data_IF_305271518705
#
_entry.id   IF_305271518705
#
_cell.length_a   1.000
_cell.length_b   1.000
_cell.length_c   1.000
_cell.angle_alpha   90.00
_cell.angle_beta   90.00
_cell.angle_gamma   90.00
#
_symmetry.space_group_name_H-M   'P 1'
#
loop_
_entity.id
_entity.type
_entity.pdbx_description
1 polymer ?
#
# COMPACT_ATOMS: atom_id res chain seq x y z
N UNK A 1 17.24 29.14 -3.95
CA UNK A 1 16.82 29.39 -2.60
C UNK A 1 16.47 28.50 -1.92
N UNK A 2 16.91 28.69 -0.39
CA UNK A 2 16.57 28.01 0.83
C UNK A 2 15.68 27.41 0.95
N UNK A 3 14.52 28.29 1.13
CA UNK A 3 13.34 28.07 1.20
C UNK A 3 12.24 26.87 0.42
N UNK A 4 12.47 26.45 -0.42
CA UNK A 4 11.76 25.33 -1.64
C UNK A 4 12.28 23.99 -1.08
N UNK A 5 13.82 23.71 -1.28
CA UNK A 5 14.69 22.39 -0.19
C UNK A 5 14.11 22.46 0.74
N UNK A 6 14.42 23.42 1.79
CA UNK A 6 13.76 23.06 3.26
C UNK A 6 12.49 22.54 3.53
N UNK A 7 11.35 23.20 2.38
CA UNK A 7 9.63 22.53 2.75
C UNK A 7 9.54 21.17 2.46
N UNK A 8 10.70 20.86 1.45
CA UNK A 8 10.68 19.71 0.44
C UNK A 8 10.80 18.50 1.89
N UNK A 9 12.02 19.24 2.63
CA UNK A 9 12.66 17.70 3.52
C UNK A 9 12.00 17.79 4.90
N UNK A 10 11.37 19.05 5.44
CA UNK A 10 10.25 19.16 6.30
C UNK A 10 9.50 18.39 6.09
N UNK A 11 8.46 18.19 4.76
CA UNK A 11 7.40 17.80 4.70
C UNK A 11 7.80 16.42 4.65
N UNK A 12 8.97 15.74 3.90
CA UNK A 12 9.62 14.06 3.88
C UNK A 12 9.09 13.88 4.93
N UNK A 13 10.35 14.54 6.23
CA UNK A 13 10.41 14.14 7.52
C UNK A 13 9.34 13.99 8.46
N UNK A 14 7.62 15.16 8.22
CA UNK A 14 6.76 14.84 8.80
C UNK A 14 6.29 13.77 8.45
N UNK A 15 6.11 13.78 7.01
CA UNK A 15 5.52 12.48 6.91
C UNK A 15 5.72 10.96 7.43
N UNK A 16 7.28 11.05 7.18
CA UNK A 16 7.89 9.74 7.85
C UNK A 16 7.71 9.73 9.53
N UNK A 17 7.17 10.34 10.10
CA UNK A 17 6.96 10.89 11.44
C UNK A 17 5.40 10.39 11.63
N UNK A 18 4.96 10.74 10.89
CA UNK A 18 2.90 10.34 10.74
C UNK A 18 3.16 8.69 10.76
N UNK A 19 4.03 8.33 9.48
CA UNK A 19 3.93 6.85 9.09
C UNK A 19 4.59 6.18 9.88
N UNK A 20 5.33 6.37 10.97
CA UNK A 20 6.16 5.59 11.80
C UNK A 20 5.91 5.82 13.08
N UNK A 21 4.53 6.37 13.32
CA UNK A 21 4.12 6.79 14.46
C UNK A 21 2.72 5.86 14.20
N UNK A 22 2.60 5.69 13.21
CA UNK A 22 0.88 5.02 12.70
C UNK A 22 -0.69 5.77 12.54
N UNK A 23 -0.10 7.03 12.05
CA UNK A 23 -0.95 7.93 11.58
C UNK A 23 -1.78 7.71 10.25
N UNK A 24 -0.89 7.01 9.58
CA UNK A 24 -1.65 6.33 8.34
C UNK A 24 -2.57 5.42 8.20
N UNK A 25 -3.24 4.80 7.55
CA UNK A 25 -4.43 3.65 7.02
C UNK A 25 -4.01 3.20 5.62
N UNK A 26 -3.95 1.64 6.13
CA UNK A 26 -3.81 0.68 4.51
C UNK A 26 -4.87 0.37 3.90
N UNK A 27 -5.58 0.83 2.48
CA UNK A 27 -6.10 0.19 1.55
C UNK A 27 -5.87 -1.08 1.17
N UNK A 28 -6.80 -2.46 0.50
CA UNK A 28 -6.35 -3.17 0.54
C UNK A 28 -7.15 -3.40 -0.97
N UNK A 29 -7.22 -3.18 -1.68
CA UNK A 29 -7.97 -3.78 -3.17
C UNK A 29 -7.69 -5.01 -4.19
N UNK A 30 -8.73 -5.99 -3.83
CA UNK A 30 -8.69 -7.42 -4.49
C UNK A 30 -9.75 -7.15 -6.14
N UNK A 31 -9.05 -6.86 -6.81
CA UNK A 31 -9.83 -6.71 -8.52
C UNK A 31 -9.23 -7.65 -9.02
N UNK A 32 -10.02 -7.96 -10.42
CA UNK A 32 -9.94 -9.39 -10.82
C UNK A 32 -8.76 -10.26 -11.50
N UNK A 33 -7.94 -9.00 -11.48
CA UNK A 33 -6.64 -9.01 -12.82
C UNK A 33 -5.60 -8.57 -10.97
N UNK A 34 -5.81 -7.49 -10.70
CA UNK A 34 -4.88 -6.98 -9.85
C UNK A 34 -4.95 -6.90 -8.08
N UNK A 35 -4.47 -7.19 -7.24
CA UNK A 35 -4.16 -6.30 -6.27
C UNK A 35 -3.26 -5.46 -5.93
N UNK A 36 -3.86 -4.07 -4.95
CA UNK A 36 -3.10 -2.85 -4.97
C UNK A 36 -3.79 -2.47 -3.51
N UNK A 37 -2.37 -2.49 -2.89
CA UNK A 37 -2.15 -1.55 -1.72
C UNK A 37 -1.78 -0.66 -1.73
N UNK A 38 -2.34 0.75 -1.05
CA UNK A 38 -2.38 1.92 -0.64
C UNK A 38 -2.05 2.74 0.80
N UNK A 39 -1.20 3.17 0.78
CA UNK A 39 -0.91 3.74 2.31
C UNK A 39 -1.10 5.40 2.20
N UNK A 40 -2.53 5.53 3.04
CA UNK A 40 -3.22 6.94 3.36
C UNK A 40 -2.77 7.82 4.03
N UNK A 41 -2.37 8.85 4.13
CA UNK A 41 -1.91 10.12 5.32
C UNK A 41 -3.21 10.64 6.25
N UNK A 42 -2.84 10.91 6.71
CA UNK A 42 -4.15 11.84 7.70
C UNK A 42 -5.13 12.98 6.80
N UNK A 43 -4.45 13.26 5.61
CA UNK A 43 -5.85 14.34 4.70
C UNK A 43 -6.27 13.59 3.93
N UNK A 44 -6.25 11.92 3.97
CA UNK A 44 -6.70 11.26 3.07
C UNK A 44 -6.47 11.09 1.74
N UNK A 45 -4.78 11.46 1.80
CA UNK A 45 -3.83 11.49 0.18
C UNK A 45 -3.34 10.29 0.13
N UNK A 46 -3.13 9.53 -1.17
CA UNK A 46 -2.20 8.25 -1.10
C UNK A 46 -1.12 8.93 -0.92
N UNK A 47 -0.27 8.45 -0.09
CA UNK A 47 1.70 8.38 0.01
C UNK A 47 2.59 7.06 -0.62
N UNK A 48 2.11 6.18 -0.82
CA UNK A 48 2.78 5.06 -1.29
C UNK A 48 1.95 3.81 -2.00
N UNK A 49 1.98 3.17 -2.85
CA UNK A 49 1.02 2.31 -3.35
C UNK A 49 2.20 0.60 -3.63
N UNK A 50 1.72 -0.40 -3.42
CA UNK A 50 2.37 -1.56 -4.33
C UNK A 50 0.95 -2.09 -4.66
N UNK A 51 1.48 -3.25 -5.64
CA UNK A 51 0.49 -3.78 -6.30
C UNK A 51 1.25 -5.18 -6.85
N UNK A 52 0.08 -5.98 -7.51
CA UNK A 52 0.58 -7.66 -7.33
C UNK A 52 -0.57 -7.76 -8.38
N UNK A 53 0.25 -8.34 -9.63
CA UNK A 53 -1.06 -8.80 -11.01
C UNK A 53 -1.03 -10.10 -10.70
N UNK A 54 -2.34 -10.32 -10.67
CA UNK A 54 -2.23 -12.01 -10.58
C UNK A 54 -3.45 -12.66 -11.59
N UNK A 55 -3.48 -14.07 -11.95
CA UNK A 55 -4.74 -14.41 -12.81
C UNK A 55 -5.74 -15.18 -11.91
N UNK A 56 -6.98 -15.04 -12.72
CA UNK A 56 -7.93 -15.90 -12.74
C UNK A 56 -7.71 -17.10 -12.81
N UNK A 57 -7.82 -18.40 -12.51
CA UNK A 57 -8.18 -19.69 -12.82
C UNK A 57 -9.74 -19.97 -13.10
N UNK A 58 -9.84 -20.46 -14.30
CA UNK A 58 -11.07 -21.06 -14.96
C UNK A 58 -10.76 -22.78 -14.37
N UNK A 59 -11.64 -23.52 -13.38
CA UNK A 59 -11.56 -24.52 -13.07
C UNK A 59 -13.00 -25.39 -12.69
N UNK A 60 -13.41 -26.54 -14.09
CA UNK A 60 -14.35 -26.88 -13.48
C UNK A 60 -15.72 -26.04 -14.05
N UNK A 61 -15.68 -25.24 -14.85
CA UNK A 61 -16.48 -24.18 -15.32
C UNK A 61 -16.53 -22.94 -14.58
N UNK A 62 -15.76 -22.97 -13.76
CA UNK A 62 -16.01 -21.46 -12.52
C UNK A 62 -14.77 -20.82 -12.39
N UNK A 63 -14.82 -19.31 -12.69
CA UNK A 63 -13.80 -18.89 -12.22
C UNK A 63 -13.31 -18.85 -10.78
N UNK A 64 -12.29 -19.66 -10.05
CA UNK A 64 -12.02 -19.60 -9.19
C UNK A 64 -10.63 -18.59 -8.35
N UNK A 65 -10.22 -18.71 -7.53
CA UNK A 65 -8.29 -17.57 -6.86
C UNK A 65 -7.95 -18.77 -5.71
N UNK A 66 -6.77 -19.34 -5.84
CA UNK A 66 -6.20 -20.03 -4.92
C UNK A 66 -6.18 -19.52 -3.81
N UNK A 67 -6.57 -20.11 -2.59
CA UNK A 67 -6.49 -19.24 -1.09
C UNK A 67 -4.74 -18.44 -1.45
N UNK A 68 -3.87 -19.30 -1.65
CA UNK A 68 -2.48 -19.43 -1.26
C UNK A 68 -1.77 -18.09 -2.13
N UNK A 69 -2.50 -18.30 -3.53
CA UNK A 69 -2.48 -17.30 -4.22
C UNK A 69 -3.02 -15.50 -3.70
N UNK A 70 -3.79 -15.89 -3.41
CA UNK A 70 -4.62 -14.63 -2.46
C UNK A 70 -3.60 -14.02 -1.38
N UNK A 71 -2.98 -15.22 -0.45
CA UNK A 71 -2.32 -14.67 0.47
C UNK A 71 -1.06 -14.04 -0.10
N UNK A 72 -0.78 -14.82 -1.43
CA UNK A 72 0.99 -14.17 -1.52
C UNK A 72 0.81 -13.04 -2.42
N UNK A 73 0.03 -13.06 -3.24
CA UNK A 73 -0.18 -11.31 -3.93
C UNK A 73 -0.48 -10.81 -2.83
N UNK A 74 -1.31 -10.57 -1.82
CA UNK A 74 -1.31 -9.84 -1.00
C UNK A 74 -0.10 -9.27 0.28
N UNK A 75 0.84 -10.18 0.28
CA UNK A 75 1.98 -10.44 0.84
C UNK A 75 3.21 -9.45 -0.27
N UNK A 76 2.88 -9.56 -1.35
CA UNK A 76 3.90 -9.16 -2.36
C UNK A 76 3.80 -7.82 -2.58
N UNK A 77 2.11 -7.70 -2.31
CA UNK A 77 1.61 -6.02 -2.59
C UNK A 77 2.27 -5.11 -1.33
N UNK A 78 2.14 -5.69 -0.12
CA UNK A 78 2.23 -4.91 0.69
C UNK A 78 3.77 -4.89 1.37
N UNK A 79 4.66 -6.11 0.15
CA UNK A 79 6.12 -5.41 0.39
C UNK A 79 6.58 -4.40 -0.26
N UNK A 80 5.61 -4.52 -1.46
CA UNK A 80 6.52 -3.31 -2.54
C UNK A 80 6.11 -2.33 -1.95
N UNK A 81 5.03 -1.83 -1.08
CA UNK A 81 4.24 -0.69 -0.79
C UNK A 81 5.24 -0.30 0.05
N UNK A 82 5.96 -1.42 1.43
CA UNK A 82 6.58 -0.97 2.38
C UNK A 82 7.74 -0.33 1.24
N UNK A 83 8.57 -0.94 0.35
CA UNK A 83 9.90 -0.61 -0.50
C UNK A 83 9.31 0.69 -1.17
N UNK A 84 7.93 1.21 -1.18
CA UNK A 84 7.90 2.37 -1.69
C UNK A 84 8.14 3.38 -0.72
N UNK A 85 7.35 3.32 -0.03
CA UNK A 85 7.17 3.80 1.74
C UNK A 85 9.14 4.38 1.68
N UNK A 86 9.96 3.76 2.21
CA UNK A 86 10.99 3.37 2.61
C UNK A 86 11.95 4.52 1.02
N UNK A 87 11.82 4.10 -0.32
CA UNK A 87 12.02 4.69 -1.21
C UNK A 87 11.98 6.24 -1.47
N UNK A 88 10.68 6.85 -1.02
CA UNK A 88 9.73 8.10 -1.00
C UNK A 88 10.50 8.43 0.23
N UNK A 89 10.39 8.04 1.23
CA UNK A 89 10.32 8.97 3.03
C UNK A 89 11.09 8.08 3.90
N UNK A 90 11.81 7.17 3.40
CA UNK A 90 12.90 6.66 4.07
C UNK A 90 12.61 6.02 5.39
N UNK A 91 11.12 5.92 5.39
CA UNK A 91 10.45 5.34 6.53
C UNK A 91 9.95 4.04 6.61
N UNK A 92 9.83 3.20 7.86
CA UNK A 92 9.41 2.00 7.76
C UNK A 92 7.72 1.60 8.70
N UNK A 93 7.08 1.14 7.86
CA UNK A 93 5.48 0.80 8.61
C UNK A 93 5.79 0.10 9.62
N UNK A 94 5.21 0.32 10.66
CA UNK A 94 5.22 -0.77 11.47
C UNK A 94 3.92 -0.41 12.75
N UNK A 95 3.38 0.49 12.37
CA UNK A 95 2.08 0.90 12.71
C UNK A 95 0.97 1.06 11.67
N UNK A 96 -0.23 1.14 11.99
CA UNK A 96 -1.29 1.47 10.94
C UNK A 96 -2.58 2.35 12.09
N UNK A 97 -3.42 3.00 11.60
CA UNK A 97 -4.56 3.98 12.21
C UNK A 97 -5.96 2.73 12.06
N UNK A 98 -5.98 2.44 10.83
CA UNK A 98 -7.08 1.81 10.37
C UNK A 98 -6.28 0.87 9.38
N UNK A 99 -7.29 -0.25 8.64
CA UNK A 99 -7.23 -1.24 7.99
C UNK A 99 -8.28 -1.20 7.29
N UNK A 100 -8.44 -1.07 5.57
CA UNK A 100 -9.49 -1.41 5.32
C UNK A 100 -9.31 -1.84 4.22
N UNK A 101 -10.20 -3.12 3.77
CA UNK A 101 -10.31 -4.37 2.67
C UNK A 101 -11.43 -4.03 2.00
N UNK A 102 -11.08 -4.22 0.26
CA UNK A 102 -12.19 -4.27 -0.46
C UNK A 102 -11.78 -4.87 -1.55
N UNK A 103 -12.94 -5.86 -1.71
CA UNK A 103 -12.90 -6.67 -3.21
C UNK A 103 -13.88 -6.88 -3.97
N UNK A 104 -13.44 -6.47 -4.72
CA UNK A 104 -14.20 -6.89 -6.87
C UNK A 104 -14.15 -7.32 -7.74
N UNK A 105 -14.59 -8.86 -7.66
CA UNK A 105 -14.34 -10.16 -8.10
C UNK A 105 -15.76 -10.07 -8.64
#
# INVERSE_FOLDING_TARGET
MKGKKSREKTMVKDIKNIIESGGCSLGIEFGSTRIKAVLIGEDNEPLATGGHDWENKFENGIWTYALADVVAGMQDAYKKLADDVFTRYGATVSKLAALGVSAMM
#
